data_IF_939216098991
#
_entry.id   IF_939216098991
#
_cell.length_a   1.000
_cell.length_b   1.000
_cell.length_c   1.000
_cell.angle_alpha   90.00
_cell.angle_beta   90.00
_cell.angle_gamma   90.00
#
_symmetry.space_group_name_H-M   'P 1'
#
loop_
_entity.id
_entity.type
_entity.pdbx_description
1 polymer ?
#
# COMPACT_ATOMS: atom_id res chain seq x y z
N UNK A 1 2.89 -55.52 15.95
CA UNK A 1 2.37 -54.68 14.22
C UNK A 1 3.79 -54.51 13.78
N UNK A 2 3.63 -54.69 12.44
CA UNK A 2 4.81 -55.35 11.60
C UNK A 2 5.59 -54.16 11.08
N UNK A 3 6.35 -54.27 11.28
CA UNK A 3 8.45 -53.66 10.84
C UNK A 3 7.80 -52.65 9.80
N UNK A 4 7.47 -53.38 8.65
CA UNK A 4 6.70 -52.92 7.19
C UNK A 4 5.64 -52.14 6.96
N UNK A 5 4.88 -52.09 8.26
CA UNK A 5 3.96 -51.34 8.35
C UNK A 5 4.19 -50.04 8.84
N UNK A 6 5.50 -50.19 9.76
CA UNK A 6 5.66 -48.89 10.48
C UNK A 6 6.69 -47.79 9.48
N UNK A 7 7.44 -48.67 8.55
CA UNK A 7 8.10 -48.37 7.75
C UNK A 7 7.32 -47.34 6.96
N UNK A 8 6.02 -47.79 6.27
CA UNK A 8 4.95 -47.42 5.09
C UNK A 8 4.38 -46.00 5.53
N UNK A 9 4.26 -46.15 6.82
CA UNK A 9 3.73 -45.22 7.77
C UNK A 9 4.39 -43.68 7.93
N UNK A 10 5.87 -43.88 7.60
CA UNK A 10 6.88 -43.11 8.18
C UNK A 10 7.17 -42.44 6.39
N UNK A 11 7.47 -43.24 5.97
CA UNK A 11 7.64 -42.92 3.96
C UNK A 11 6.32 -41.92 4.10
N UNK A 12 4.89 -42.37 4.30
CA UNK A 12 3.74 -41.16 3.31
C UNK A 12 3.53 -40.55 4.42
N UNK A 13 4.38 -39.68 5.63
CA UNK A 13 4.29 -38.80 6.26
C UNK A 13 5.19 -37.75 6.01
N UNK A 14 6.30 -38.50 5.53
CA UNK A 14 7.44 -37.30 4.45
C UNK A 14 7.19 -36.92 3.33
N UNK A 15 6.60 -37.78 2.57
CA UNK A 15 5.81 -37.64 1.58
C UNK A 15 4.60 -36.56 1.60
N UNK A 16 3.87 -36.79 2.45
CA UNK A 16 2.83 -35.93 2.79
C UNK A 16 3.18 -34.28 3.03
N UNK A 17 4.17 -34.24 4.26
CA UNK A 17 5.73 -33.22 4.20
C UNK A 17 5.83 -32.61 3.27
N UNK A 18 6.76 -33.27 2.54
CA UNK A 18 6.97 -32.72 1.22
C UNK A 18 6.36 -32.12 -0.03
N UNK A 19 5.15 -32.68 0.09
CA UNK A 19 4.20 -31.95 -1.07
C UNK A 19 3.22 -31.43 -0.49
N UNK A 20 3.05 -30.71 0.79
CA UNK A 20 2.34 -30.12 1.44
C UNK A 20 3.29 -28.32 0.72
N UNK A 21 2.19 -27.59 0.17
CA UNK A 21 3.30 -26.46 0.14
C UNK A 21 2.43 -25.79 1.39
N UNK A 22 2.60 -25.86 2.72
CA UNK A 22 2.78 -25.23 4.12
C UNK A 22 3.17 -24.11 4.07
N UNK A 23 3.78 -23.50 3.15
CA UNK A 23 3.89 -22.15 2.17
C UNK A 23 3.41 -21.41 1.17
N UNK A 24 2.15 -21.36 1.10
CA UNK A 24 2.03 -20.69 0.34
C UNK A 24 1.70 -19.48 1.28
N UNK A 25 2.72 -18.90 1.25
CA UNK A 25 2.60 -17.38 2.27
C UNK A 25 1.44 -16.88 1.28
N UNK A 26 0.50 -16.73 2.88
CA UNK A 26 -0.69 -15.72 2.29
C UNK A 26 -0.42 -14.60 1.66
N UNK A 27 -0.72 -14.78 0.23
CA UNK A 27 -0.55 -13.09 -0.64
C UNK A 27 -1.12 -12.08 0.73
N UNK A 28 -0.68 -11.89 1.52
CA UNK A 28 -0.94 -10.86 2.65
C UNK A 28 -1.63 -9.66 1.63
N UNK A 29 -3.25 -9.84 1.70
CA UNK A 29 -4.24 -8.33 1.12
C UNK A 29 -3.87 -7.69 2.06
N UNK A 30 -3.54 -6.51 1.60
CA UNK A 30 -3.59 -5.34 2.52
C UNK A 30 -5.14 -4.12 2.05
N UNK A 31 -5.67 -4.34 2.49
CA UNK A 31 -6.86 -3.61 2.42
C UNK A 31 -7.00 -2.12 3.51
N UNK A 32 -6.39 -1.23 3.01
CA UNK A 32 -6.95 0.21 3.95
C UNK A 32 -7.63 1.44 3.38
N UNK A 33 -7.75 2.35 4.80
CA UNK A 33 -8.07 3.43 4.30
C UNK A 33 -7.54 4.17 5.43
N UNK A 34 -6.44 5.55 5.03
CA UNK A 34 -5.91 6.55 6.02
C UNK A 34 -6.57 7.73 5.58
N UNK A 35 -6.89 8.78 6.41
CA UNK A 35 -7.02 10.21 6.40
C UNK A 35 -5.72 11.08 7.19
N UNK A 36 -5.57 11.98 6.39
CA UNK A 36 -4.20 12.36 6.70
C UNK A 36 -4.34 13.62 6.43
N UNK A 37 -3.43 15.16 7.35
CA UNK A 37 -3.39 16.27 7.01
C UNK A 37 -1.83 16.67 7.50
N UNK A 38 -1.11 17.02 6.11
CA UNK A 38 -0.04 17.46 5.70
C UNK A 38 -0.32 18.97 5.49
N UNK A 39 0.49 19.56 6.52
CA UNK A 39 0.78 21.51 6.77
C UNK A 39 2.10 21.73 6.31
N UNK A 40 2.06 22.63 5.53
CA UNK A 40 3.68 23.15 5.49
C UNK A 40 2.98 25.08 5.16
N UNK A 41 3.78 25.13 6.42
CA UNK A 41 4.10 26.81 6.16
C UNK A 41 1.92 27.07 6.80
N UNK A 42 1.86 27.99 5.80
CA UNK A 42 0.32 28.47 5.86
C UNK A 42 -0.91 27.65 4.46
N UNK A 43 0.11 26.58 3.99
CA UNK A 43 -0.88 25.98 3.63
C UNK A 43 -1.11 24.37 4.12
N UNK A 44 -2.51 23.40 3.54
CA UNK A 44 -2.67 22.48 4.18
C UNK A 44 -2.92 21.53 3.22
N UNK A 45 -2.87 20.08 3.00
CA UNK A 45 -3.35 19.18 2.10
C UNK A 45 -3.99 18.29 2.97
N UNK A 46 -4.59 18.23 3.07
CA UNK A 46 -6.53 17.05 3.86
C UNK A 46 -6.34 16.05 2.71
N UNK A 47 -6.77 14.80 2.75
CA UNK A 47 -6.08 13.39 2.61
C UNK A 47 -7.04 12.49 2.26
N UNK A 48 -7.69 11.92 1.95
CA UNK A 48 -8.69 10.51 2.19
C UNK A 48 -7.68 9.66 0.91
N UNK A 49 -6.91 8.79 1.72
CA UNK A 49 -6.02 7.70 0.92
C UNK A 49 -6.90 6.34 0.90
N UNK A 50 -7.37 5.42 0.04
CA UNK A 50 -7.40 4.65 0.38
C UNK A 50 -6.58 3.15 -0.79
N UNK A 51 -6.19 1.72 -0.36
CA UNK A 51 -5.51 1.10 -1.05
C UNK A 51 -5.84 -0.37 -0.79
N UNK A 52 -5.48 -1.07 -2.18
CA UNK A 52 -5.54 -2.43 -2.07
C UNK A 52 -4.55 -3.06 -2.58
N UNK A 53 -3.76 -4.07 -2.03
CA UNK A 53 -2.59 -4.82 -2.42
C UNK A 53 -3.02 -6.73 -2.12
N UNK A 54 -2.77 -7.04 -3.91
CA UNK A 54 -2.83 -8.30 -3.61
C UNK A 54 -1.76 -8.98 -4.63
N UNK A 55 -1.72 -9.90 -4.36
CA UNK A 55 -0.58 -10.83 -5.59
C UNK A 55 0.57 -9.60 -5.66
N UNK A 56 1.19 -8.99 -5.60
CA UNK A 56 2.07 -8.24 -6.01
C UNK A 56 1.43 -6.79 -6.92
N UNK A 57 0.70 -6.67 -7.18
CA UNK A 57 -0.30 -5.55 -7.56
C UNK A 57 -1.11 -5.44 -6.49
N UNK A 58 -1.08 -3.80 -7.17
CA UNK A 58 -2.36 -2.76 -5.81
C UNK A 58 -2.93 -1.52 -7.15
N UNK A 59 -4.16 -0.99 -6.20
CA UNK A 59 -4.46 -0.08 -6.31
C UNK A 59 -4.64 1.11 -5.50
N UNK A 60 -4.37 2.22 -5.46
CA UNK A 60 -4.46 3.43 -4.86
C UNK A 60 -5.40 4.17 -5.11
N UNK A 61 -6.51 4.70 -4.36
CA UNK A 61 -7.17 6.03 -4.76
C UNK A 61 -6.89 6.92 -3.27
N UNK A 62 -6.50 8.34 -3.92
CA UNK A 62 -5.78 9.62 -3.05
C UNK A 62 -7.26 10.71 -3.89
N UNK A 63 -7.73 10.98 -2.96
CA UNK A 63 -8.78 12.36 -3.12
C UNK A 63 -8.54 13.35 -1.45
N UNK A 64 -8.65 14.70 -2.04
CA UNK A 64 -8.45 15.47 -0.72
C UNK A 64 -8.70 16.98 -1.23
N UNK A 65 -8.08 17.94 -0.28
CA UNK A 65 -8.33 19.37 -0.98
C UNK A 65 -7.38 20.21 0.07
N UNK A 66 -6.98 21.05 -1.29
CA UNK A 66 -5.60 22.11 -1.18
C UNK A 66 -6.07 23.11 -0.16
N UNK A 67 -5.47 23.57 0.77
CA UNK A 67 -5.80 24.82 1.23
C UNK A 67 -4.48 26.16 1.32
N UNK A 68 -5.36 27.20 1.26
CA UNK A 68 -3.89 27.77 0.85
C UNK A 68 -4.39 28.96 2.21
N UNK A 69 -4.26 29.41 3.39
CA UNK A 69 -4.66 29.92 4.55
C UNK A 69 -6.24 30.14 4.68
N UNK A 70 -6.38 28.84 5.03
CA UNK A 70 -7.74 27.94 5.14
C UNK A 70 -8.79 28.27 4.11
N UNK A 71 -8.47 28.73 2.70
CA UNK A 71 -9.06 28.70 1.75
C UNK A 71 -9.03 27.49 0.72
N UNK A 72 -9.73 26.99 0.10
CA UNK A 72 -10.15 25.80 -0.34
C UNK A 72 -9.28 26.21 -1.77
N UNK A 73 -8.24 25.78 -1.91
CA UNK A 73 -7.50 26.20 -3.48
C UNK A 73 -7.52 25.26 -4.30
N UNK A 74 -7.83 24.30 -4.49
CA UNK A 74 -8.05 22.87 -5.51
C UNK A 74 -8.16 21.37 -4.76
N UNK A 75 -8.58 20.89 -5.44
CA UNK A 75 -9.15 19.43 -5.75
C UNK A 75 -8.27 18.52 -5.69
N UNK A 76 -7.61 17.50 -5.23
CA UNK A 76 -6.99 16.30 -5.42
C UNK A 76 -7.86 14.94 -5.72
N UNK A 77 -7.96 14.55 -7.12
CA UNK A 77 -8.61 12.96 -6.89
C UNK A 77 -8.33 12.18 -8.19
N UNK A 78 -7.66 11.27 -7.59
CA UNK A 78 -7.20 10.25 -8.98
C UNK A 78 -6.62 8.95 -8.16
N UNK A 79 -6.79 7.77 -9.04
CA UNK A 79 -6.72 6.70 -9.05
C UNK A 79 -5.05 6.06 -9.54
N UNK A 80 -4.69 5.16 -9.01
CA UNK A 80 -3.03 4.82 -9.23
C UNK A 80 -3.10 3.29 -9.67
N UNK A 81 -3.04 2.45 -10.50
CA UNK A 81 -2.89 1.05 -10.25
C UNK A 81 -1.37 0.71 -10.10
N UNK A 82 -0.64 -0.14 -9.39
CA UNK A 82 1.07 -0.10 -9.36
C UNK A 82 1.12 -1.82 -9.45
N UNK A 83 2.40 -2.05 -9.58
CA UNK A 83 2.78 -3.41 -9.07
C UNK A 83 4.06 -3.08 -8.22
N UNK A 84 4.14 -4.16 -7.10
CA UNK A 84 4.70 -4.35 -5.80
C UNK A 84 5.82 -5.35 -6.01
N UNK A 85 6.97 -5.07 -5.15
CA UNK A 85 7.32 -6.56 -4.50
C UNK A 85 7.59 -6.22 -3.21
N UNK A 86 7.68 -7.27 -2.33
CA UNK A 86 7.49 -6.96 -0.92
C UNK A 86 9.16 -7.53 -0.47
N UNK A 87 9.64 -6.72 0.59
CA UNK A 87 11.18 -7.54 0.66
C UNK A 87 10.57 -7.43 2.54
N UNK A 88 10.32 -8.15 3.38
CA UNK A 88 10.05 -7.67 4.85
C UNK A 88 8.79 -6.99 4.91
N UNK A 89 9.04 -5.63 5.63
CA UNK A 89 8.04 -4.88 6.18
C UNK A 89 8.39 -3.37 4.64
N UNK A 90 9.65 -3.45 3.85
CA UNK A 90 9.56 -2.45 2.84
C UNK A 90 8.81 -3.43 1.81
N UNK A 91 7.99 -2.33 1.22
CA UNK A 91 7.53 -2.16 -0.20
C UNK A 91 7.64 -1.64 -1.22
N UNK A 92 7.98 -2.18 -2.41
CA UNK A 92 8.58 -1.32 -3.45
C UNK A 92 7.59 -1.31 -4.60
N UNK A 93 6.96 0.12 -4.71
CA UNK A 93 5.65 -0.05 -5.54
C UNK A 93 6.69 0.89 -7.03
N UNK A 94 5.64 0.72 -8.35
CA UNK A 94 5.77 0.91 -9.45
C UNK A 94 4.73 1.61 -10.03
N UNK A 95 4.28 2.61 -10.24
CA UNK A 95 3.40 2.70 -10.70
C UNK A 95 2.97 2.59 -12.46
N UNK A 96 1.99 2.13 -12.58
CA UNK A 96 0.99 1.64 -14.03
C UNK A 96 0.87 2.67 -14.65
N UNK A 97 -0.68 2.75 -14.32
CA UNK A 97 -1.64 3.68 -14.38
C UNK A 97 -1.81 4.79 -13.80
N UNK A 98 -2.14 6.07 -13.91
CA UNK A 98 -2.82 6.90 -13.43
C UNK A 98 -4.02 7.77 -14.33
N UNK A 99 -5.02 7.59 -13.52
CA UNK A 99 -6.12 8.04 -13.79
C UNK A 99 -6.56 9.33 -12.84
N UNK A 100 -6.78 10.07 -13.58
CA UNK A 100 -7.95 11.83 -12.80
C UNK A 100 -9.16 11.54 -12.77
N UNK A 101 -9.94 11.69 -11.41
CA UNK A 101 -11.15 11.90 -11.47
C UNK A 101 -11.61 13.66 -12.22
N UNK A 102 -13.08 13.75 -12.37
CA UNK A 102 -13.30 14.83 -13.00
C UNK A 102 -13.68 16.10 -12.35
N UNK A 103 -13.25 15.65 -11.00
CA UNK A 103 -13.23 16.66 -10.00
C UNK A 103 -12.08 16.87 -9.63
N UNK A 104 -10.60 16.35 -10.10
CA UNK A 104 -9.60 16.96 -10.13
C UNK A 104 -9.34 18.20 -10.84
N UNK A 105 -8.61 19.46 -10.08
CA UNK A 105 -8.08 20.28 -10.34
C UNK A 105 -7.01 21.29 -9.97
N UNK A 106 -6.43 20.33 -8.81
CA UNK A 106 -4.93 20.53 -8.90
C UNK A 106 -4.19 20.71 -10.14
N UNK A 107 -3.68 21.84 -9.90
CA UNK A 107 -2.20 21.86 -10.91
C UNK A 107 -1.34 20.56 -10.91
N UNK A 108 -0.62 20.51 -11.98
CA UNK A 108 1.25 19.82 -11.89
C UNK A 108 1.69 20.65 -10.91
N UNK A 109 2.05 21.57 -10.91
CA UNK A 109 3.02 22.22 -9.96
C UNK A 109 2.78 22.04 -8.54
N UNK A 110 1.19 22.11 -8.67
CA UNK A 110 1.05 21.69 -6.38
C UNK A 110 1.01 20.59 -6.37
N UNK A 111 0.72 19.37 -7.42
CA UNK A 111 0.93 18.00 -7.45
C UNK A 111 2.66 17.87 -6.94
N UNK A 112 3.32 17.77 -7.82
CA UNK A 112 4.73 17.96 -8.07
C UNK A 112 5.72 18.62 -6.77
N UNK A 113 4.61 19.25 -5.63
CA UNK A 113 5.09 20.24 -4.71
C UNK A 113 4.71 19.50 -3.33
N UNK A 114 3.30 18.74 -3.94
CA UNK A 114 2.97 17.58 -2.66
C UNK A 114 3.11 16.00 -2.62
N UNK A 115 3.18 15.87 -3.36
CA UNK A 115 3.08 14.17 -3.68
C UNK A 115 4.41 13.54 -4.76
N UNK A 116 5.10 12.71 -4.32
CA UNK A 116 5.98 12.03 -4.72
C UNK A 116 5.57 11.85 -5.86
N UNK A 117 6.45 11.83 -7.31
CA UNK A 117 6.43 11.47 -8.77
C UNK A 117 5.59 10.37 -8.99
N UNK A 118 5.43 8.97 -8.09
CA UNK A 118 4.63 7.81 -8.06
C UNK A 118 2.84 8.31 -8.36
N UNK A 119 2.75 9.36 -7.94
CA UNK A 119 1.59 9.78 -8.41
C UNK A 119 1.48 10.69 -9.46
N UNK A 120 2.17 10.79 -10.12
CA UNK A 120 2.53 11.49 -11.19
C UNK A 120 2.49 11.49 -12.40
N UNK A 121 3.47 10.42 -12.85
CA UNK A 121 3.72 9.90 -13.73
C UNK A 121 3.80 8.63 -13.88
N UNK A 122 3.85 7.41 -14.73
CA UNK A 122 4.04 6.37 -14.56
C UNK A 122 5.37 5.61 -14.94
N UNK A 123 5.48 4.41 -14.24
CA UNK A 123 6.61 3.82 -14.04
C UNK A 123 7.86 4.76 -13.12
N UNK A 124 7.45 5.19 -11.87
CA UNK A 124 7.91 5.75 -11.24
C UNK A 124 8.07 5.26 -9.79
N UNK A 125 9.39 5.04 -8.90
CA UNK A 125 8.94 4.43 -7.63
C UNK A 125 8.46 5.20 -6.52
N UNK A 126 7.94 3.77 -5.48
CA UNK A 126 7.62 4.37 -4.66
C UNK A 126 8.04 3.44 -2.98
N UNK A 127 9.01 3.42 -1.97
CA UNK A 127 9.71 2.97 -1.18
C UNK A 127 8.85 3.78 -0.25
N UNK A 128 8.18 2.41 0.44
CA UNK A 128 7.48 2.08 2.12
C UNK A 128 7.68 1.54 3.31
N UNK A 129 7.85 1.51 4.04
CA UNK A 129 8.01 0.68 5.41
C UNK A 129 6.57 0.86 5.88
N UNK A 130 5.66 -0.32 5.92
CA UNK A 130 5.00 -0.59 6.57
C UNK A 130 5.26 -1.25 7.87
N UNK A 131 4.73 -0.93 9.14
CA UNK A 131 4.33 -1.96 10.50
C UNK A 131 3.23 -2.00 11.18
N UNK A 132 3.31 -3.12 11.53
CA UNK A 132 1.79 -2.81 12.69
C UNK A 132 1.82 -2.02 13.15
N UNK A 133 0.54 -1.26 13.89
CA UNK A 133 0.08 -0.39 14.55
C UNK A 133 -0.52 -0.71 15.63
N UNK A 134 -0.97 -1.09 16.87
CA UNK A 134 -1.79 -1.86 17.53
C UNK A 134 -2.72 -3.03 16.85
N UNK A 135 -3.93 -3.05 16.84
CA UNK A 135 -5.09 -4.53 16.55
C UNK A 135 -5.44 -3.80 15.49
N UNK A 136 -5.11 -3.57 14.25
CA UNK A 136 -5.88 -3.66 12.93
C UNK A 136 -5.46 -2.35 12.57
N UNK A 137 -4.29 -1.70 12.44
CA UNK A 137 -3.74 -0.54 11.61
C UNK A 137 -2.11 -0.79 11.02
N UNK A 138 -2.15 -0.22 10.09
CA UNK A 138 -0.03 -0.17 9.25
C UNK A 138 0.10 1.10 9.87
N UNK A 139 1.51 1.60 10.17
CA UNK A 139 1.68 2.77 10.12
C UNK A 139 2.99 2.94 8.50
N UNK A 140 2.13 3.51 7.40
CA UNK A 140 3.74 3.49 6.32
C UNK A 140 4.46 4.39 6.50
N UNK A 141 5.67 4.55 6.68
CA UNK A 141 7.12 5.32 6.67
C UNK A 141 7.63 6.03 5.34
N UNK A 142 7.69 7.05 5.05
CA UNK A 142 9.28 7.22 4.19
C UNK A 142 10.44 7.37 4.96
N UNK A 143 11.81 6.56 5.12
CA UNK A 143 12.60 6.31 5.57
C UNK A 143 12.17 6.45 7.16
N UNK A 144 12.81 7.46 7.52
CA UNK A 144 12.18 7.63 9.34
C UNK A 144 11.14 8.30 9.68
N UNK A 145 10.28 8.96 8.28
CA UNK A 145 8.96 9.92 8.45
C UNK A 145 7.47 9.45 8.66
N UNK A 146 7.01 9.07 9.55
CA UNK A 146 5.58 8.94 9.38
C UNK A 146 4.61 9.30 8.28
N UNK A 147 4.08 8.55 7.01
CA UNK A 147 3.87 9.30 6.31
C UNK A 147 2.11 9.49 6.51
N UNK A 148 1.05 7.93 6.98
CA UNK A 148 0.26 7.87 7.47
C UNK A 148 -0.54 6.65 8.01
N UNK A 149 -1.37 6.68 8.30
CA UNK A 149 -2.22 5.45 9.52
C UNK A 149 -2.60 4.61 8.86
N UNK A 150 -2.86 3.74 8.27
CA UNK A 150 -3.82 2.84 7.30
C UNK A 150 -4.61 1.78 8.38
N UNK A 151 -5.86 2.03 8.50
CA UNK A 151 -6.65 1.03 9.07
C UNK A 151 -6.94 0.15 8.53
N UNK A 152 -6.87 -1.01 8.83
CA UNK A 152 -7.82 -2.57 7.91
C UNK A 152 -9.27 -1.77 7.78
N UNK A 153 -9.41 -2.06 6.41
CA UNK A 153 -10.77 -2.07 5.61
C UNK A 153 -11.12 -3.51 6.07
N UNK A 154 -12.50 -4.08 6.44
CA UNK A 154 -12.89 -4.78 6.75
C UNK A 154 -13.69 -5.21 5.04
#
# INVERSE_FOLDING_TARGET
MSKSKTLLLITLCVVIYLLNPLHKNGKDTISCKSDVSYHWRKNQLDLLITQHLQDGKGILSISGILYDNDKAKAYLSKTVSFSYQQNGNFYYFRSELIMDSPQMTMSLSDQKRWLPDFFIDTNKPLLLKAMLYGNGAWIFYSENTPLFVCERSQ
#
